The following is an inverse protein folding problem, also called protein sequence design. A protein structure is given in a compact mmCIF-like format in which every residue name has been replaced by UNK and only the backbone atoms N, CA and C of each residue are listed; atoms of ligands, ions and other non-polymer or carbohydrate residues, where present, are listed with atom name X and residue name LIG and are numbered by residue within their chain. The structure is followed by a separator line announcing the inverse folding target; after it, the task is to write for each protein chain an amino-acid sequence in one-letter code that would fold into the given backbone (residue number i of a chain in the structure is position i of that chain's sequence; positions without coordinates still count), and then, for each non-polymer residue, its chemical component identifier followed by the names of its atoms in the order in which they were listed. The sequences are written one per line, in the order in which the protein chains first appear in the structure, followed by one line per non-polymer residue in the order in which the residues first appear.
data_IF_535605051947
#
_entry.id   IF_535605051947
#
_cell.length_a   1.000
_cell.length_b   1.000
_cell.length_c   1.000
_cell.angle_alpha   90.00
_cell.angle_beta   90.00
_cell.angle_gamma   90.00
#
_symmetry.space_group_name_H-M   'P 1'
#
loop_
_entity.id
_entity.type
_entity.pdbx_description
1 polymer ?
#
# COMPACT_ATOMS: atom_id res chain seq x y z
N UNK A 1 -17.43 -0.55 -0.57
CA UNK A 1 -17.40 0.40 -2.08
C UNK A 1 -18.05 1.48 -1.61
N UNK A 2 -17.42 3.05 -2.36
CA UNK A 2 -18.78 3.92 -2.27
C UNK A 2 -18.64 4.59 -3.53
N UNK A 3 -19.69 5.17 -3.92
CA UNK A 3 -20.07 5.76 -5.12
C UNK A 3 -20.82 7.10 -5.55
N UNK A 4 -20.54 8.57 -5.54
CA UNK A 4 -21.28 9.42 -5.91
C UNK A 4 -20.91 9.88 -7.16
N UNK A 5 -21.76 10.25 -8.02
CA UNK A 5 -22.08 11.05 -9.17
C UNK A 5 -20.79 10.57 -10.18
N UNK A 6 -20.13 10.94 -10.55
CA UNK A 6 -19.02 10.39 -11.69
C UNK A 6 -17.68 9.81 -10.71
N UNK A 7 -18.30 9.55 -9.59
CA UNK A 7 -17.02 9.04 -8.46
C UNK A 7 -17.37 7.66 -8.35
N UNK A 8 -16.37 6.53 -7.99
CA UNK A 8 -16.54 5.42 -7.17
C UNK A 8 -14.85 5.08 -6.82
N UNK A 9 -15.46 3.66 -5.15
CA UNK A 9 -14.24 3.18 -5.10
C UNK A 9 -13.99 2.48 -4.02
N UNK A 10 -13.38 2.09 -3.96
CA UNK A 10 -12.88 0.81 -3.06
C UNK A 10 -11.91 1.16 -1.91
N UNK A 11 -12.42 0.81 -0.60
CA UNK A 11 -11.59 1.36 0.46
C UNK A 11 -11.45 -0.08 1.19
N UNK A 12 -10.52 -0.65 1.93
CA UNK A 12 -10.68 -1.67 2.69
C UNK A 12 -9.29 -2.20 3.51
N UNK A 13 -9.16 -2.05 4.84
CA UNK A 13 -8.43 -3.02 6.01
C UNK A 13 -8.64 -4.21 6.40
N UNK A 14 -8.00 -5.04 5.92
CA UNK A 14 -7.52 -5.51 4.33
C UNK A 14 -8.29 -5.20 3.40
N UNK A 15 -7.92 -4.16 2.49
CA UNK A 15 -8.69 -4.66 1.00
C UNK A 15 -8.44 -5.79 -0.02
N UNK A 16 -7.09 -6.41 0.44
CA UNK A 16 -6.83 -7.80 -0.12
C UNK A 16 -6.12 -8.02 1.14
N UNK A 17 -5.49 -9.49 0.90
CA UNK A 17 -4.74 -10.50 1.68
C UNK A 17 -3.59 -11.04 0.31
N UNK A 18 -2.42 -11.24 0.57
CA UNK A 18 -1.59 -11.91 -1.04
C UNK A 18 -0.82 -11.89 -0.85
N UNK A 19 -0.03 -13.04 -1.18
CA UNK A 19 1.32 -13.93 -0.46
C UNK A 19 2.29 -12.72 -2.12
N UNK A 20 3.59 -12.49 -1.62
CA UNK A 20 4.49 -11.49 -2.43
C UNK A 20 5.22 -12.63 -2.92
N UNK A 21 4.88 -12.71 -4.28
CA UNK A 21 6.01 -13.64 -5.04
C UNK A 21 7.57 -13.25 -5.71
N UNK A 22 7.53 -12.15 -5.35
CA UNK A 22 9.34 -11.69 -5.80
C UNK A 22 8.97 -10.49 -6.71
N UNK A 23 10.04 -9.83 -6.77
CA UNK A 23 10.62 -9.00 -8.03
C UNK A 23 9.41 -7.37 -7.90
N UNK A 24 8.42 -7.28 -7.06
CA UNK A 24 7.80 -6.00 -6.85
C UNK A 24 8.62 -5.25 -5.90
N UNK A 25 9.37 -3.84 -6.49
CA UNK A 25 9.94 -2.70 -5.88
C UNK A 25 11.43 -3.81 -5.81
N UNK A 26 11.90 -4.34 -6.22
CA UNK A 26 13.10 -5.28 -6.42
C UNK A 26 13.06 -6.36 -4.97
N UNK A 27 12.03 -6.37 -4.00
CA UNK A 27 12.41 -7.67 -2.81
C UNK A 27 12.09 -8.67 -3.26
N UNK A 28 12.56 -9.61 -2.50
CA UNK A 28 12.24 -11.07 -2.96
C UNK A 28 11.14 -11.90 -2.77
N UNK A 29 11.01 -12.94 -2.85
CA UNK A 29 9.73 -13.22 -2.87
C UNK A 29 9.68 -13.68 -0.85
N UNK A 30 8.47 -13.93 -0.11
CA UNK A 30 8.76 -14.26 0.93
C UNK A 30 7.16 -15.25 0.91
N UNK A 31 7.32 -16.05 2.18
CA UNK A 31 6.15 -16.96 2.29
C UNK A 31 5.28 -16.62 3.30
N UNK A 32 4.74 -14.95 3.14
CA UNK A 32 3.80 -14.89 3.82
C UNK A 32 2.81 -14.06 3.58
N UNK A 33 1.52 -14.28 4.22
CA UNK A 33 0.50 -13.42 3.64
C UNK A 33 0.97 -12.09 4.41
N UNK A 34 0.64 -10.90 3.35
CA UNK A 34 0.52 -9.26 3.57
C UNK A 34 -0.98 -9.16 3.02
N UNK A 35 -1.26 -8.27 4.17
CA UNK A 35 -3.07 -7.43 4.40
C UNK A 35 -2.07 -5.92 4.00
N UNK A 36 -2.98 -5.66 2.60
CA UNK A 36 -2.71 -4.59 2.03
C UNK A 36 -4.04 -3.78 2.21
N UNK A 37 -3.62 -2.48 2.46
CA UNK A 37 -4.65 -1.66 3.02
C UNK A 37 -4.49 -0.51 1.78
N UNK A 38 -5.47 -0.40 1.48
CA UNK A 38 -6.01 -0.08 -0.46
C UNK A 38 -6.91 1.23 0.09
N UNK A 39 -6.71 2.13 -0.72
CA UNK A 39 -8.11 3.01 -1.31
C UNK A 39 -7.79 3.59 -2.68
N UNK A 40 -8.79 3.07 -3.28
CA UNK A 40 -8.94 3.08 -5.03
C UNK A 40 -9.69 3.67 -5.54
N UNK A 41 -9.54 4.97 -5.88
CA UNK A 41 -10.33 6.03 -5.63
C UNK A 41 -10.53 6.02 -7.74
N UNK A 42 -11.95 6.33 -8.48
CA UNK A 42 -12.04 6.64 -9.56
C UNK A 42 -12.89 8.02 -10.56
N UNK A 43 -12.66 8.30 -11.16
CA UNK A 43 -13.48 9.09 -11.63
C UNK A 43 -14.24 9.10 -13.32
N UNK A 44 -15.03 8.88 -13.80
CA UNK A 44 -15.44 8.60 -14.91
C UNK A 44 -16.07 10.09 -15.46
N UNK A 45 -15.60 9.64 -17.30
CA UNK A 45 -16.37 10.49 -17.84
C UNK A 45 -16.61 9.89 -19.06
N UNK A 46 -18.01 10.09 -19.79
CA UNK A 46 -19.28 9.38 -20.84
C UNK A 46 -19.04 8.03 -20.18
N UNK A 47 -17.99 7.10 -21.03
CA UNK A 47 -18.08 5.46 -20.44
C UNK A 47 -16.89 5.27 -20.40
N UNK A 48 -16.02 5.85 -20.13
CA UNK A 48 -14.57 5.74 -19.95
C UNK A 48 -13.98 6.31 -17.91
N UNK A 49 -13.34 5.18 -17.59
CA UNK A 49 -12.60 5.68 -16.64
C UNK A 49 -11.53 7.12 -16.78
N UNK A 50 -11.42 7.85 -16.23
CA UNK A 50 -10.56 9.27 -16.65
C UNK A 50 -9.35 9.56 -15.53
N UNK A 51 -9.86 9.22 -14.63
CA UNK A 51 -8.77 9.47 -12.95
C UNK A 51 -9.03 8.24 -12.72
N UNK A 52 -7.86 7.51 -11.81
CA UNK A 52 -7.76 6.73 -11.17
C UNK A 52 -6.68 7.47 -9.69
N UNK A 53 -6.62 7.03 -8.82
CA UNK A 53 -6.05 7.62 -7.85
C UNK A 53 -6.17 6.38 -6.47
N UNK A 54 -5.18 6.03 -6.44
CA UNK A 54 -4.67 4.76 -5.82
C UNK A 54 -3.18 5.04 -4.70
N UNK A 55 -3.98 4.88 -3.32
CA UNK A 55 -2.92 4.85 -2.02
C UNK A 55 -2.97 3.59 -1.84
N UNK A 56 -1.82 3.56 -1.64
CA UNK A 56 -1.53 1.98 -0.88
C UNK A 56 -0.31 2.36 0.45
N UNK A 57 -0.94 1.85 1.60
CA UNK A 57 0.30 1.28 2.73
C UNK A 57 1.33 0.78 2.93
N UNK A 58 2.37 1.01 1.81
CA UNK A 58 3.27 -0.05 1.38
C UNK A 58 3.69 -0.02 2.47
N UNK A 59 4.50 0.87 3.50
CA UNK A 59 4.82 0.66 5.16
C UNK A 59 4.08 -0.53 5.57
N UNK A 60 3.08 -0.50 5.91
CA UNK A 60 2.38 -1.59 6.39
C UNK A 60 2.61 -3.07 5.67
N UNK A 61 2.78 -3.03 4.69
CA UNK A 61 2.71 -3.88 3.91
C UNK A 61 3.84 -4.74 3.84
N UNK A 62 5.05 -3.75 3.69
CA UNK A 62 6.52 -4.29 4.11
C UNK A 62 6.58 -4.71 5.27
N UNK A 63 6.09 -4.17 6.29
CA UNK A 63 6.11 -4.65 7.78
C UNK A 63 6.20 -5.99 8.29
N UNK A 64 4.52 -6.37 7.54
CA UNK A 64 4.38 -7.62 7.14
C UNK A 64 5.47 -8.54 6.27
N UNK A 65 5.86 -8.11 5.67
CA UNK A 65 7.05 -9.10 4.94
C UNK A 65 8.16 -8.97 5.64
N UNK A 66 7.65 -8.41 7.16
CA UNK A 66 9.41 -8.71 8.02
C UNK A 66 10.17 -7.37 7.76
N UNK A 67 10.31 -5.98 7.14
CA UNK A 67 10.86 -5.24 6.85
C UNK A 67 10.51 -3.74 7.71
N UNK A 68 11.13 -3.62 8.78
CA UNK A 68 10.80 -2.28 9.25
C UNK A 68 11.52 -0.99 8.80
N UNK A 69 10.93 -0.66 7.85
CA UNK A 69 11.46 0.88 6.84
C UNK A 69 11.72 1.96 7.80
N UNK A 70 10.36 2.16 8.70
CA UNK A 70 10.13 3.51 9.92
C UNK A 70 11.11 3.16 10.44
N UNK A 71 11.44 1.96 11.83
CA UNK A 71 12.50 1.59 12.76
C UNK A 71 13.56 1.44 11.85
N UNK A 72 14.02 1.16 10.43
CA UNK A 72 15.21 1.32 9.83
C UNK A 72 15.98 2.85 9.51
N UNK A 73 15.25 4.12 9.11
CA UNK A 73 15.20 5.14 8.85
C UNK A 73 15.61 6.01 10.15
N UNK A 74 14.77 5.42 11.01
CA UNK A 74 15.24 6.03 12.65
C UNK A 74 16.86 5.51 13.12
N UNK A 75 17.18 4.28 13.13
CA UNK A 75 18.46 4.06 13.37
C UNK A 75 19.28 4.34 12.39
N UNK A 76 18.76 4.91 10.67
CA UNK A 76 19.94 5.55 10.22
C UNK A 76 19.86 7.29 10.79
N UNK A 77 18.89 7.74 11.73
CA UNK A 77 18.93 9.25 11.98
C UNK A 77 20.45 9.65 12.48
N UNK A 78 21.07 10.48 12.42
CA UNK A 78 22.26 10.89 13.44
C UNK A 78 21.94 11.62 14.60
N UNK A 79 20.42 11.80 14.60
CA UNK A 79 19.48 13.22 15.75
C UNK A 79 19.28 12.18 17.20
N UNK A 80 18.49 10.98 16.66
CA UNK A 80 18.24 9.73 17.52
C UNK A 80 19.27 8.74 17.81
N UNK A 81 20.19 8.54 17.02
CA UNK A 81 21.38 7.40 17.41
C UNK A 81 21.96 7.78 18.80
N UNK A 82 22.05 9.50 19.24
CA UNK A 82 22.52 9.92 20.67
C UNK A 82 22.19 10.23 21.75
N UNK A 83 20.82 9.06 21.58
CA UNK A 83 19.78 9.47 22.72
C UNK A 83 19.67 7.74 23.87
#
# INVERSE_FOLDING_TARGET
MIAEGRFGGLVGWPNLTLKHAGGFMGMPATDREGDMRVIDMYRREGRKLTENWVFIDLLHFWYMQGLDVLGRMEAMDPVHAAT
#
